data_IF_507180117764
#
_entry.id   IF_507180117764
#
_cell.length_a   1.000
_cell.length_b   1.000
_cell.length_c   1.000
_cell.angle_alpha   90.00
_cell.angle_beta   90.00
_cell.angle_gamma   90.00
#
_symmetry.space_group_name_H-M   'P 1'
#
loop_
_entity.id
_entity.type
_entity.pdbx_description
1 polymer ?
#
# COMPACT_ATOMS: atom_id res chain seq x y z
N UNK A 1 -5.95 20.52 -10.80
CA UNK A 1 -6.41 20.71 -9.43
C UNK A 1 -4.66 20.95 -8.60
N UNK A 2 -4.83 22.10 -7.84
CA UNK A 2 -3.43 22.56 -7.23
C UNK A 2 -3.30 21.84 -5.69
N UNK A 3 -3.06 21.25 -6.14
CA UNK A 3 -2.07 20.12 -5.15
C UNK A 3 -0.88 20.54 -4.49
N UNK A 4 -0.36 21.75 -4.57
CA UNK A 4 0.60 22.51 -3.75
C UNK A 4 0.16 23.07 -2.44
N UNK A 5 -1.09 23.00 -2.06
CA UNK A 5 -1.36 23.40 -1.05
C UNK A 5 -1.21 22.84 0.57
N UNK A 6 -0.56 23.48 1.57
CA UNK A 6 -0.08 22.46 2.45
C UNK A 6 -1.24 21.56 3.68
N UNK A 7 -2.51 21.37 2.66
CA UNK A 7 -3.55 20.69 3.70
C UNK A 7 -3.89 19.38 3.78
N UNK A 8 -2.83 19.06 2.32
CA UNK A 8 -3.23 17.74 1.78
C UNK A 8 -2.57 16.86 2.93
N UNK A 9 -3.56 15.73 3.39
CA UNK A 9 -3.04 14.42 3.93
C UNK A 9 -3.64 13.18 3.19
N UNK A 10 -2.99 12.17 3.13
CA UNK A 10 -2.74 10.92 2.24
C UNK A 10 -3.03 9.69 3.14
N UNK A 11 -3.84 9.09 2.73
CA UNK A 11 -4.11 7.44 3.75
C UNK A 11 -3.32 6.85 2.16
N UNK A 12 -2.43 6.02 2.25
CA UNK A 12 -1.63 5.02 1.48
C UNK A 12 -2.64 3.59 1.32
N UNK A 13 -2.78 3.32 2.29
CA UNK A 13 -3.33 2.19 2.69
C UNK A 13 -5.00 1.85 2.94
N UNK A 14 -6.24 1.61 2.64
CA UNK A 14 -7.33 1.35 3.19
C UNK A 14 -7.80 0.20 2.16
N UNK A 15 -8.98 -0.25 2.95
CA UNK A 15 -10.03 -1.14 1.90
C UNK A 15 -11.43 -0.62 2.18
N UNK A 16 -12.33 -0.68 0.95
CA UNK A 16 -13.87 -0.59 0.89
C UNK A 16 -14.51 -2.03 0.43
N UNK A 17 -15.12 -2.57 1.06
CA UNK A 17 -16.33 -3.60 0.64
C UNK A 17 -17.85 -3.57 0.92
N UNK A 18 -18.63 -4.33 0.71
CA UNK A 18 -19.79 -4.89 0.86
C UNK A 18 -19.60 -6.14 1.83
N UNK A 19 -20.26 -5.99 2.79
CA UNK A 19 -20.68 -7.70 3.81
C UNK A 19 -21.03 -9.04 2.68
N UNK A 20 -20.53 -9.96 3.18
CA UNK A 20 -20.94 -11.26 2.42
C UNK A 20 -20.66 -11.36 0.50
N UNK A 21 -19.73 -10.60 0.94
CA UNK A 21 -19.02 -10.33 -0.51
C UNK A 21 -17.84 -10.85 -0.95
N UNK A 22 -17.61 -12.60 -1.61
CA UNK A 22 -16.01 -12.99 -1.85
C UNK A 22 -16.10 -13.59 -2.94
N UNK A 23 -14.87 -13.93 -3.17
CA UNK A 23 -14.57 -14.68 -4.22
C UNK A 23 -14.16 -16.34 -3.87
N UNK A 24 -14.82 -17.38 -4.61
CA UNK A 24 -14.93 -18.54 -3.91
C UNK A 24 -13.04 -19.24 -3.10
N UNK A 25 -12.41 -18.44 -3.85
CA UNK A 25 -11.35 -19.03 -3.12
C UNK A 25 -11.04 -17.98 -1.97
N UNK A 26 -11.63 -16.80 -1.49
CA UNK A 26 -11.39 -16.56 -0.73
C UNK A 26 -10.94 -16.94 0.90
N UNK A 27 -9.92 -16.57 1.72
CA UNK A 27 -9.76 -17.06 2.92
C UNK A 27 -10.81 -17.00 4.10
N UNK A 28 -11.42 -15.86 3.94
CA UNK A 28 -12.83 -15.51 4.87
C UNK A 28 -13.74 -14.87 3.96
N UNK A 29 -14.82 -14.35 4.39
CA UNK A 29 -16.11 -13.38 3.85
C UNK A 29 -16.46 -12.25 5.08
N UNK A 30 -16.28 -10.87 4.71
CA UNK A 30 -16.40 -9.89 5.61
C UNK A 30 -17.84 -10.12 5.90
N UNK A 31 -17.93 -10.09 7.39
CA UNK A 31 -19.52 -9.97 7.78
C UNK A 31 -20.46 -8.39 8.32
N UNK A 32 -19.36 -8.14 7.64
CA UNK A 32 -19.66 -6.88 7.70
C UNK A 32 -19.40 -5.92 6.12
N UNK A 33 -19.73 -4.27 6.08
CA UNK A 33 -19.69 -3.60 5.37
C UNK A 33 -18.64 -2.59 5.76
N UNK A 34 -17.58 -2.72 4.69
CA UNK A 34 -16.48 -0.90 4.89
C UNK A 34 -16.54 0.28 4.11
N UNK A 35 -17.65 1.11 3.97
CA UNK A 35 -17.97 1.55 2.95
C UNK A 35 -17.04 3.01 3.01
N UNK A 36 -17.08 3.81 1.38
CA UNK A 36 -16.27 4.81 1.59
C UNK A 36 -17.17 5.95 2.28
N UNK A 37 -18.03 6.30 2.46
CA UNK A 37 -18.73 7.18 3.37
C UNK A 37 -17.98 6.96 4.87
N UNK A 38 -18.35 5.78 5.20
CA UNK A 38 -17.48 5.63 7.02
C UNK A 38 -16.01 6.32 6.49
N UNK A 39 -15.41 5.82 5.63
CA UNK A 39 -14.00 5.80 5.77
C UNK A 39 -13.65 7.57 5.11
N UNK A 40 -14.25 8.26 4.98
CA UNK A 40 -14.70 9.72 4.30
C UNK A 40 -14.63 10.42 5.61
N UNK A 41 -15.88 10.02 6.74
CA UNK A 41 -16.38 10.39 7.93
C UNK A 41 -14.73 10.78 8.83
N UNK A 42 -14.59 9.28 9.08
CA UNK A 42 -13.33 9.17 9.49
C UNK A 42 -12.43 10.13 9.11
N UNK A 43 -11.78 10.00 8.09
CA UNK A 43 -10.73 10.45 7.75
C UNK A 43 -11.14 11.89 7.93
N UNK A 44 -11.10 12.60 7.53
CA UNK A 44 -11.83 14.18 7.21
C UNK A 44 -11.84 14.22 8.38
N UNK A 45 -12.32 13.70 10.30
CA UNK A 45 -12.31 14.30 10.95
C UNK A 45 -10.77 14.40 11.90
N UNK A 46 -9.48 13.75 10.95
CA UNK A 46 -8.45 14.34 11.36
C UNK A 46 -7.73 14.67 10.25
N UNK A 47 -8.26 15.25 8.90
CA UNK A 47 -7.39 16.30 7.88
C UNK A 47 -7.13 15.19 7.01
N UNK A 48 -6.65 13.88 7.07
CA UNK A 48 -6.91 13.34 5.82
C UNK A 48 -8.52 13.44 4.32
N UNK A 49 -7.61 13.80 3.54
CA UNK A 49 -8.36 14.61 2.54
C UNK A 49 -8.09 13.23 1.19
N UNK A 50 -6.94 12.32 0.93
CA UNK A 50 -7.04 11.66 -0.33
C UNK A 50 -6.49 10.86 0.47
N UNK A 51 -6.59 9.72 -0.55
CA UNK A 51 -6.39 8.15 -0.43
C UNK A 51 -6.52 7.28 -1.60
N UNK A 52 -5.66 6.08 -1.05
CA UNK A 52 -5.33 4.70 -2.10
C UNK A 52 -6.10 4.13 -1.55
N UNK A 53 -6.99 3.43 -2.41
CA UNK A 53 -8.08 2.73 -2.20
C UNK A 53 -7.07 1.11 -2.69
N UNK A 54 -7.10 0.42 -1.75
CA UNK A 54 -5.99 -0.91 -2.52
C UNK A 54 -7.52 -2.36 -2.61
N UNK A 55 -7.05 -3.09 -3.46
CA UNK A 55 -8.29 -4.33 -3.33
C UNK A 55 -8.25 -4.75 -2.33
N UNK A 56 -9.24 -5.80 -1.46
CA UNK A 56 -8.95 -6.25 -0.53
C UNK A 56 -8.72 -7.69 -1.00
N UNK A 57 -8.20 -8.86 -0.45
CA UNK A 57 -7.69 -10.17 -1.18
C UNK A 57 -9.09 -10.96 -1.45
N UNK A 58 -10.05 -10.82 -0.46
CA UNK A 58 -11.43 -11.66 -0.49
C UNK A 58 -12.34 -11.08 -1.44
N UNK A 59 -11.75 -10.17 -2.58
CA UNK A 59 -12.14 -9.80 -3.90
C UNK A 59 -11.77 -10.14 -4.64
N UNK A 60 -10.52 -10.82 -4.87
CA UNK A 60 -9.43 -11.09 -5.94
C UNK A 60 -9.61 -10.08 -6.93
N UNK A 61 -9.72 -10.66 -8.23
CA UNK A 61 -9.53 -9.78 -9.23
C UNK A 61 -10.42 -9.24 -9.70
N UNK A 62 -11.77 -9.19 -8.63
CA UNK A 62 -12.90 -8.36 -8.96
C UNK A 62 -13.17 -6.78 -8.78
N UNK A 63 -12.12 -6.40 -9.43
CA UNK A 63 -12.08 -4.55 -9.30
C UNK A 63 -13.42 -3.88 -9.21
N UNK A 64 -14.22 -4.26 -9.42
CA UNK A 64 -15.61 -3.31 -9.88
C UNK A 64 -15.77 -2.41 -8.98
N UNK A 65 -16.03 -2.98 -7.84
CA UNK A 65 -16.30 -1.64 -6.56
C UNK A 65 -14.99 -0.66 -6.14
N UNK A 66 -13.50 -1.56 -6.18
CA UNK A 66 -12.52 -0.45 -6.25
C UNK A 66 -12.56 0.53 -7.50
N UNK A 67 -13.03 0.20 -8.76
CA UNK A 67 -12.86 1.05 -10.01
C UNK A 67 -14.25 2.00 -9.83
N UNK A 68 -15.36 1.68 -9.64
CA UNK A 68 -16.63 2.51 -9.61
C UNK A 68 -16.48 3.65 -8.42
N UNK A 69 -16.02 3.03 -7.48
CA UNK A 69 -15.52 4.02 -5.73
C UNK A 69 -14.60 5.12 -6.63
N UNK A 70 -13.35 4.94 -7.67
CA UNK A 70 -12.09 5.68 -8.25
C UNK A 70 -12.82 6.72 -8.80
N UNK A 71 -14.17 6.23 -9.75
CA UNK A 71 -14.78 6.99 -10.69
C UNK A 71 -15.42 8.00 -9.94
N UNK A 72 -16.26 7.60 -8.68
CA UNK A 72 -16.99 8.52 -8.06
C UNK A 72 -16.43 9.79 -7.55
N UNK A 73 -14.79 9.37 -6.64
CA UNK A 73 -13.90 10.51 -6.19
C UNK A 73 -12.62 10.89 -7.27
N UNK A 74 -12.56 10.85 -8.37
CA UNK A 74 -11.45 10.49 -8.85
C UNK A 74 -10.46 11.67 -8.70
N UNK A 75 -10.54 12.78 -8.29
CA UNK A 75 -9.81 13.92 -7.99
C UNK A 75 -8.99 13.46 -6.41
N UNK A 76 -9.18 12.92 -5.98
CA UNK A 76 -9.18 12.66 -4.03
C UNK A 76 -9.01 10.85 -3.96
N UNK A 77 -8.84 10.24 -4.96
CA UNK A 77 -8.66 8.55 -4.41
C UNK A 77 -7.84 8.43 -6.23
N UNK A 78 -7.18 7.37 -5.58
CA UNK A 78 -5.85 6.58 -6.35
C UNK A 78 -5.93 4.82 -5.95
N UNK A 79 -5.92 4.20 -7.14
CA UNK A 79 -6.44 2.87 -6.70
C UNK A 79 -5.19 2.12 -7.02
N UNK A 80 -4.85 0.76 -6.14
CA UNK A 80 -4.11 -0.64 -5.91
C UNK A 80 -4.84 -1.56 -6.24
N UNK A 81 -4.68 -2.17 -7.56
CA UNK A 81 -5.60 -3.05 -7.72
C UNK A 81 -5.06 -4.79 -8.07
N UNK A 82 -6.08 -5.37 -8.04
CA UNK A 82 -5.37 -6.94 -8.35
C UNK A 82 -5.82 -7.71 -9.84
N UNK A 83 -4.81 -7.76 -10.25
CA UNK A 83 -5.23 -8.04 -11.79
C UNK A 83 -3.93 -9.58 -12.41
N UNK A 84 -4.65 -10.30 -13.14
CA UNK A 84 -3.92 -11.37 -13.81
C UNK A 84 -2.86 -10.70 -14.49
N UNK A 85 -1.63 -11.89 -14.75
CA UNK A 85 -0.70 -11.35 -15.79
C UNK A 85 -1.26 -11.56 -17.61
N UNK A 86 -2.55 -11.99 -17.38
CA UNK A 86 -3.50 -11.96 -18.91
C UNK A 86 -4.20 -10.80 -19.11
N UNK A 87 -4.41 -10.01 -18.05
CA UNK A 87 -5.26 -8.93 -17.62
C UNK A 87 -4.68 -8.14 -19.44
N UNK A 88 -5.82 -7.32 -20.48
CA UNK A 88 -5.45 -6.99 -21.73
C UNK A 88 -4.47 -5.80 -20.97
N UNK A 89 -4.00 -5.64 -22.59
CA UNK A 89 -3.32 -3.89 -22.03
C UNK A 89 -4.46 -2.54 -22.17
N UNK A 90 -5.93 -2.74 -23.22
CA UNK A 90 -6.91 -2.19 -23.29
C UNK A 90 -7.48 -2.04 -21.47
N UNK A 91 -7.87 -2.69 -20.98
CA UNK A 91 -8.12 -3.08 -19.37
C UNK A 91 -6.97 -2.53 -18.86
N UNK A 92 -6.17 -2.83 -18.55
CA UNK A 92 -4.97 -2.12 -18.12
C UNK A 92 -4.86 -0.27 -17.94
N UNK A 93 -4.79 0.30 -19.59
CA UNK A 93 -5.49 1.68 -19.77
C UNK A 93 -6.85 1.98 -19.05
N UNK A 94 -7.84 0.75 -19.54
CA UNK A 94 -8.95 1.42 -18.53
C UNK A 94 -8.70 1.88 -17.40
N UNK A 95 -8.47 1.27 -16.35
CA UNK A 95 -7.87 1.23 -15.12
C UNK A 95 -7.30 2.47 -14.89
N UNK A 96 -5.93 2.81 -15.32
CA UNK A 96 -5.51 3.55 -15.50
C UNK A 96 -6.16 4.87 -15.46
N UNK A 97 -7.21 4.78 -17.02
CA UNK A 97 -7.98 6.41 -16.68
C UNK A 97 -8.81 6.39 -15.16
N UNK A 98 -9.19 5.28 -15.18
CA UNK A 98 -9.82 5.08 -13.51
C UNK A 98 -9.25 5.61 -12.40
N UNK A 99 -8.05 5.80 -12.54
CA UNK A 99 -7.37 6.41 -11.39
C UNK A 99 -5.92 5.08 -10.60
N UNK A 100 -6.01 4.21 -11.83
CA UNK A 100 -5.46 3.25 -10.95
C UNK A 100 -3.81 3.06 -11.14
N UNK A 101 -2.80 2.63 -10.16
CA UNK A 101 -1.84 3.55 -10.14
C UNK A 101 -0.26 2.29 -9.90
N UNK A 102 -0.75 0.95 -9.78
CA UNK A 102 -0.44 0.21 -8.89
C UNK A 102 -0.90 -1.23 -9.11
N UNK A 103 -0.58 -2.50 -9.03
CA UNK A 103 -0.74 -3.84 -8.85
C UNK A 103 -0.60 -4.14 -7.29
N UNK A 104 -1.11 -4.86 -6.72
CA UNK A 104 -0.87 -5.68 -5.79
C UNK A 104 -0.74 -7.11 -5.58
N UNK A 105 0.27 -7.56 -5.13
CA UNK A 105 0.80 -8.85 -4.84
C UNK A 105 0.70 -9.24 -3.31
N UNK A 106 -0.25 -9.57 -3.02
CA UNK A 106 -0.71 -10.39 -1.74
C UNK A 106 -0.45 -11.68 -1.37
N UNK A 107 0.81 -11.89 -0.71
CA UNK A 107 1.54 -13.00 -0.66
C UNK A 107 1.33 -13.80 0.60
N UNK A 108 0.59 -12.98 1.91
CA UNK A 108 0.53 -13.27 2.90
C UNK A 108 -0.06 -14.74 3.27
N UNK A 109 0.42 -15.68 3.62
CA UNK A 109 0.01 -17.28 4.13
C UNK A 109 -0.33 -17.72 2.81
N UNK A 110 0.12 -17.75 1.67
CA UNK A 110 0.78 -17.88 0.49
C UNK A 110 2.23 -18.18 0.01
N UNK A 111 2.55 -19.18 -1.29
CA UNK A 111 3.96 -18.79 -1.55
C UNK A 111 4.56 -17.50 -2.30
N UNK A 112 5.45 -17.64 -1.70
CA UNK A 112 6.21 -16.13 -1.98
C UNK A 112 7.21 -16.70 -3.59
N UNK A 113 7.15 -17.84 -3.85
CA UNK A 113 7.43 -18.28 -5.33
C UNK A 113 6.75 -17.19 -6.22
N UNK A 114 7.50 -16.44 -6.97
CA UNK A 114 6.81 -15.80 -8.02
C UNK A 114 7.59 -16.29 -9.34
N UNK A 115 8.56 -17.54 -9.67
CA UNK A 115 9.06 -17.69 -10.75
C UNK A 115 7.44 -18.14 -11.89
N UNK A 116 6.26 -18.05 -12.07
CA UNK A 116 5.43 -18.25 -12.48
C UNK A 116 5.36 -17.03 -13.35
N UNK A 117 5.47 -16.00 -12.13
CA UNK A 117 5.15 -14.55 -12.89
C UNK A 117 6.71 -13.65 -13.47
N UNK A 118 7.95 -14.41 -12.90
CA UNK A 118 9.11 -13.30 -13.36
C UNK A 118 9.42 -13.81 -15.01
N UNK A 119 8.64 -14.73 -15.13
CA UNK A 119 8.96 -15.23 -16.84
C UNK A 119 7.86 -14.16 -17.94
N UNK A 120 6.81 -13.49 -17.07
CA UNK A 120 5.72 -12.75 -17.57
C UNK A 120 6.25 -11.15 -18.07
N UNK A 121 7.22 -10.95 -18.83
CA UNK A 121 8.06 -10.09 -19.54
C UNK A 121 6.83 -8.54 -20.11
N UNK A 122 6.32 -9.17 -20.77
CA UNK A 122 5.27 -8.03 -21.26
C UNK A 122 4.57 -7.35 -20.39
N UNK A 123 3.94 -8.18 -19.37
CA UNK A 123 3.48 -8.02 -17.83
C UNK A 123 3.44 -6.70 -17.29
N UNK A 124 5.33 -7.07 -16.81
CA UNK A 124 5.58 -6.28 -16.47
C UNK A 124 6.60 -4.77 -17.28
N UNK A 125 6.51 -5.29 -18.32
CA UNK A 125 7.74 -3.76 -18.96
C UNK A 125 6.02 -3.21 -19.26
N UNK A 126 4.64 -3.41 -19.04
CA UNK A 126 3.24 -2.79 -19.42
C UNK A 126 3.36 -2.12 -18.10
N UNK A 127 3.72 -2.49 -17.08
CA UNK A 127 3.06 -1.94 -15.57
C UNK A 127 4.62 -0.52 -15.29
N UNK A 128 5.44 -1.01 -16.03
CA UNK A 128 6.53 0.01 -16.21
C UNK A 128 6.37 1.14 -17.15
N UNK A 129 5.72 0.98 -18.00
CA UNK A 129 5.66 2.15 -19.10
C UNK A 129 5.02 2.46 -18.78
N UNK A 130 3.35 2.11 -17.89
CA UNK A 130 2.55 3.02 -17.51
C UNK A 130 2.82 3.53 -15.70
N UNK A 131 3.83 3.55 -15.47
CA UNK A 131 4.34 4.32 -14.42
C UNK A 131 3.77 3.55 -13.42
N UNK A 132 3.72 2.53 -13.42
CA UNK A 132 2.70 1.78 -12.09
C UNK A 132 3.79 0.80 -11.03
N UNK A 133 3.18 1.00 -9.89
CA UNK A 133 4.45 0.42 -8.89
C UNK A 133 3.50 -0.99 -8.73
N UNK A 134 4.31 -1.80 -7.89
CA UNK A 134 3.89 -3.42 -7.63
C UNK A 134 3.63 -2.93 -6.10
N UNK A 135 2.65 -3.22 -5.72
CA UNK A 135 2.14 -3.32 -3.82
C UNK A 135 2.71 -5.08 -3.95
N UNK A 136 3.61 -4.85 -2.20
CA UNK A 136 3.92 -6.11 -2.01
C UNK A 136 3.36 -6.93 -0.67
N UNK A 137 2.58 -7.52 -0.32
CA UNK A 137 2.40 -8.19 0.81
C UNK A 137 2.98 -9.27 1.63
N UNK A 138 3.90 -9.61 1.75
CA UNK A 138 4.57 -10.98 2.44
C UNK A 138 4.38 -11.39 3.90
N UNK A 139 4.80 -12.77 4.04
CA UNK A 139 4.61 -12.94 5.52
C UNK A 139 5.68 -12.34 5.80
N UNK A 140 5.72 -11.89 7.63
CA UNK A 140 7.19 -11.95 8.20
C UNK A 140 8.49 -12.42 7.42
N UNK A 141 9.34 -11.30 7.24
CA UNK A 141 10.79 -12.15 7.06
C UNK A 141 10.61 -12.40 5.75
N UNK A 142 10.11 -12.39 5.26
CA UNK A 142 9.81 -13.57 3.69
C UNK A 142 9.82 -12.52 2.40
N UNK A 143 10.14 -11.10 3.10
CA UNK A 143 10.17 -9.96 1.93
C UNK A 143 11.43 -10.08 0.92
N UNK A 144 12.87 -10.77 1.60
CA UNK A 144 14.02 -11.08 0.74
C UNK A 144 13.64 -12.48 -0.28
N UNK A 145 13.09 -13.22 -0.21
CA UNK A 145 12.70 -14.27 -1.19
C UNK A 145 11.47 -13.68 -2.06
N UNK A 146 11.16 -12.66 -2.18
CA UNK A 146 10.25 -11.72 -2.99
C UNK A 146 10.86 -10.47 -4.30
N UNK A 147 11.71 -9.79 -3.07
CA UNK A 147 12.06 -8.64 -4.25
C UNK A 147 12.60 -8.87 -5.16
N UNK A 148 13.62 -9.46 -4.91
CA UNK A 148 14.90 -10.15 -6.18
C UNK A 148 14.00 -10.78 -7.62
N UNK A 149 12.95 -11.24 -7.33
CA UNK A 149 12.23 -11.97 -8.42
C UNK A 149 11.44 -11.38 -8.90
N UNK A 150 11.05 -10.16 -8.66
CA UNK A 150 10.62 -8.68 -9.50
C UNK A 150 11.57 -7.84 -10.15
N UNK A 151 11.42 -7.41 -11.34
CA UNK A 151 11.92 -6.30 -12.33
C UNK A 151 12.85 -5.55 -11.76
N UNK A 152 13.85 -5.42 -11.94
CA UNK A 152 14.82 -4.37 -10.79
C UNK A 152 14.36 -2.83 -11.15
N UNK A 153 14.11 -2.64 -12.56
CA UNK A 153 13.13 -1.31 -12.69
C UNK A 153 12.04 -0.84 -12.23
N UNK A 154 11.08 -2.01 -11.85
CA UNK A 154 9.74 -1.80 -11.18
C UNK A 154 10.02 -1.05 -9.72
N UNK A 155 9.25 0.14 -9.82
CA UNK A 155 9.22 0.55 -7.88
C UNK A 155 8.40 -0.17 -6.77
N UNK A 156 9.06 -0.75 -5.94
CA UNK A 156 7.62 -1.78 -5.27
C UNK A 156 7.85 -0.83 -3.92
N UNK A 157 6.11 -1.31 -3.51
CA UNK A 157 5.43 -0.50 -2.35
C UNK A 157 5.61 -1.33 -1.18
N UNK A 158 6.00 -1.56 -0.30
CA UNK A 158 5.51 -2.43 0.55
C UNK A 158 4.93 -2.19 1.80
N UNK A 159 4.57 -3.39 1.90
CA UNK A 159 2.99 -3.33 3.42
C UNK A 159 3.65 -3.43 4.09
N UNK A 160 2.84 -2.85 5.61
CA UNK A 160 2.89 -2.67 6.62
C UNK A 160 4.05 -2.94 7.13
N UNK A 161 4.81 -1.74 7.16
CA UNK A 161 6.45 -1.84 7.79
C UNK A 161 7.20 -3.04 7.14
N UNK A 162 6.76 -3.62 5.91
CA UNK A 162 7.82 -4.50 5.86
C UNK A 162 8.35 -5.97 6.42
N UNK A 163 7.57 -5.89 7.87
CA UNK A 163 7.08 -7.04 8.59
C UNK A 163 8.57 -7.88 9.50
N UNK A 164 9.39 -7.40 9.56
CA UNK A 164 11.06 -7.69 9.91
C UNK A 164 10.53 -8.93 10.91
N UNK A 165 11.53 -10.15 11.36
CA UNK A 165 11.08 -10.65 12.22
C UNK A 165 12.25 -10.21 13.62
N UNK A 166 12.75 -8.46 13.41
CA UNK A 166 13.34 -7.76 14.51
C UNK A 166 13.58 -6.52 14.02
N UNK A 167 13.59 -5.49 15.01
CA UNK A 167 13.57 -4.07 14.55
C UNK A 167 15.02 -3.72 14.62
N UNK A 168 15.95 -4.57 13.67
CA UNK A 168 17.50 -4.53 14.00
C UNK A 168 17.78 -4.32 12.24
N UNK A 169 19.11 -3.13 12.36
CA UNK A 169 19.56 -3.67 10.89
C UNK A 169 20.38 -4.83 10.05
N UNK A 170 20.19 -5.57 11.07
CA UNK A 170 20.96 -7.32 10.91
C UNK A 170 20.17 -7.88 10.55
N UNK A 171 18.75 -7.78 10.58
CA UNK A 171 17.20 -8.05 9.77
C UNK A 171 17.62 -8.15 8.55
N UNK A 172 17.59 -9.60 7.98
CA UNK A 172 17.53 -9.79 6.08
C UNK A 172 16.29 -8.10 5.18
N UNK A 173 15.25 -8.24 5.83
CA UNK A 173 14.37 -7.59 5.30
C UNK A 173 14.53 -6.06 5.44
N UNK A 174 15.29 -5.44 6.76
CA UNK A 174 16.16 -4.31 6.90
C UNK A 174 17.53 -3.86 5.96
N UNK A 175 17.66 -5.17 5.92
CA UNK A 175 19.40 -4.93 5.29
C UNK A 175 19.44 -4.79 3.48
N UNK A 176 18.22 -5.82 2.89
CA UNK A 176 17.54 -5.68 1.14
C UNK A 176 17.32 -4.10 1.78
N UNK A 177 16.67 -3.61 2.46
CA UNK A 177 15.42 -2.59 2.36
C UNK A 177 16.55 -1.23 1.99
N UNK A 178 17.46 -1.03 2.92
CA UNK A 178 18.83 -0.24 2.91
C UNK A 178 19.31 -0.23 1.39
N UNK A 179 19.70 -0.95 0.83
CA UNK A 179 20.30 -1.89 -0.39
C UNK A 179 19.85 -1.13 -1.54
N UNK A 180 18.59 -1.68 -1.32
CA UNK A 180 17.40 -0.85 -2.57
C UNK A 180 17.44 0.58 -2.65
N UNK A 181 17.21 1.27 -1.66
CA UNK A 181 17.16 2.84 -1.20
C UNK A 181 15.77 3.09 -1.88
N UNK A 182 15.78 4.38 -1.61
CA UNK A 182 14.60 5.12 -1.56
C UNK A 182 14.05 5.61 -3.10
N UNK A 183 14.99 5.17 -4.32
CA UNK A 183 14.59 5.08 -5.64
C UNK A 183 13.97 4.01 -5.92
N UNK A 184 14.04 2.84 -5.69
CA UNK A 184 13.45 1.26 -5.90
C UNK A 184 12.33 1.23 -5.23
N UNK A 185 12.01 1.43 -3.86
CA UNK A 185 11.21 0.91 -2.69
C UNK A 185 10.99 2.17 -2.33
N UNK A 186 9.68 2.10 -1.77
CA UNK A 186 8.76 2.67 -0.68
C UNK A 186 8.32 1.48 0.16
N UNK A 187 8.07 2.02 1.69
CA UNK A 187 7.53 0.83 2.70
C UNK A 187 6.19 1.84 3.64
N UNK A 188 5.24 1.45 3.38
CA UNK A 188 3.99 1.72 4.16
C UNK A 188 4.30 1.60 5.50
N UNK A 189 4.46 2.71 6.75
CA UNK A 189 4.37 2.86 8.15
C UNK A 189 2.46 2.52 8.12
N UNK A 190 2.05 1.09 8.27
CA UNK A 190 0.83 1.09 8.22
C UNK A 190 0.51 -0.44 8.94
N UNK A 191 0.14 -0.72 9.90
CA UNK A 191 -0.65 -1.65 9.97
C UNK A 191 -0.01 -2.12 11.06
N UNK A 192 0.84 -1.49 12.07
CA UNK A 192 1.44 -1.83 13.24
C UNK A 192 1.18 -3.20 14.42
N UNK A 193 0.36 -3.26 14.03
CA UNK A 193 -0.58 -4.36 15.03
C UNK A 193 -0.35 -6.24 14.04
N UNK A 194 0.06 -5.97 13.18
CA UNK A 194 0.08 -7.07 12.82
C UNK A 194 1.65 -7.59 12.82
N UNK A 195 2.50 -7.01 13.07
CA UNK A 195 4.40 -7.55 13.45
C UNK A 195 3.96 -8.10 14.40
N UNK A 196 2.98 -8.60 15.40
CA UNK A 196 3.06 -9.65 16.45
C UNK A 196 3.92 -9.00 17.45
N UNK A 197 5.10 -9.58 17.92
CA UNK A 197 5.56 -8.86 18.89
C UNK A 197 6.68 -8.23 18.81
N UNK A 198 7.30 -7.91 17.26
CA UNK A 198 7.64 -6.72 16.85
C UNK A 198 7.26 -5.27 17.21
N UNK A 199 8.19 -4.52 17.65
CA UNK A 199 7.49 -3.28 17.98
C UNK A 199 7.24 -2.37 17.17
N UNK A 200 6.40 -1.81 16.75
CA UNK A 200 6.05 -0.93 15.68
C UNK A 200 7.08 0.63 15.78
N UNK A 201 7.22 1.07 16.97
CA UNK A 201 7.96 2.31 17.04
C UNK A 201 9.71 2.07 16.63
N UNK A 202 10.31 0.61 17.36
CA UNK A 202 11.43 0.30 17.15
C UNK A 202 11.78 0.48 15.30
N UNK A 203 10.51 -0.40 14.77
CA UNK A 203 10.61 -0.69 13.36
C UNK A 203 10.59 0.38 12.45
N UNK A 204 9.70 1.58 12.87
CA UNK A 204 9.44 2.63 12.14
C UNK A 204 11.08 3.61 12.14
N UNK A 205 12.20 3.60 13.42
CA UNK A 205 13.12 3.90 13.65
C UNK A 205 14.15 3.31 12.66
N UNK A 206 13.89 2.05 12.66
CA UNK A 206 15.03 1.32 11.74
C UNK A 206 14.57 1.12 10.48
N UNK A 207 13.44 1.42 9.68
CA UNK A 207 13.14 1.71 8.69
C UNK A 207 13.50 3.42 8.33
N UNK A 208 13.54 4.38 9.15
CA UNK A 208 13.63 5.36 8.71
C UNK A 208 15.39 5.69 8.50
N UNK A 209 16.01 4.75 9.79
CA UNK A 209 17.28 4.88 9.32
C UNK A 209 18.53 3.91 8.01
N UNK A 210 17.23 2.70 7.77
CA UNK A 210 18.14 2.39 6.92
C UNK A 210 17.64 3.11 5.08
N UNK A 211 16.29 3.34 5.26
CA UNK A 211 16.46 3.69 4.10
C UNK A 211 15.93 5.41 3.63
N UNK A 212 15.50 5.96 4.83
CA UNK A 212 15.45 7.45 5.17
C UNK A 212 14.06 7.63 4.71
N UNK A 213 13.63 8.73 5.15
CA UNK A 213 12.19 9.32 4.99
C UNK A 213 11.63 9.72 3.69
N UNK A 214 12.29 9.61 2.57
CA UNK A 214 11.47 10.17 1.30
C UNK A 214 10.61 8.06 0.60
N UNK A 215 11.29 7.39 1.73
CA UNK A 215 10.66 6.03 1.17
C UNK A 215 9.38 5.92 2.16
N UNK A 216 9.18 6.48 3.04
CA UNK A 216 8.37 6.20 3.57
C UNK A 216 6.73 6.69 3.22
N UNK A 217 6.02 6.31 3.21
CA UNK A 217 4.45 6.41 3.19
C UNK A 217 3.51 6.22 4.63
N UNK A 218 2.48 6.98 5.00
CA UNK A 218 1.36 6.78 6.20
C UNK A 218 0.22 5.80 5.22
N UNK A 219 -0.10 4.96 6.37
CA UNK A 219 -1.64 4.15 5.72
C UNK A 219 -2.32 3.89 7.16
N UNK A 220 -3.43 4.04 6.96
CA UNK A 220 -4.45 3.36 8.27
C UNK A 220 -4.81 1.75 8.25
N UNK A 221 -4.43 1.16 6.85
CA UNK A 221 -4.91 -0.04 6.74
C UNK A 221 -6.16 -0.60 7.41
N UNK A 222 -7.54 0.35 7.05
CA UNK A 222 -8.84 0.82 7.95
C UNK A 222 -9.27 0.05 6.45
N UNK A 223 -10.31 -1.16 6.93
CA UNK A 223 -11.10 -1.25 8.52
C UNK A 223 -9.93 -2.05 9.28
N UNK A 224 -9.20 -2.56 9.32
CA UNK A 224 -8.34 -3.37 9.92
C UNK A 224 -8.80 -4.74 9.72
N UNK A 225 -8.65 -5.18 8.30
CA UNK A 225 -9.38 -6.66 8.34
C UNK A 225 -9.00 -7.95 8.98
N UNK A 226 -9.21 -8.77 10.01
CA UNK A 226 -8.84 -9.57 11.23
C UNK A 226 -8.40 -9.13 12.28
N UNK A 227 -8.50 -7.56 12.41
CA UNK A 227 -8.02 -7.02 13.54
C UNK A 227 -9.00 -5.81 13.96
N UNK A 228 -10.43 -6.00 13.53
CA UNK A 228 -11.59 -5.15 13.42
C UNK A 228 -11.27 -4.34 15.20
N UNK A 229 -11.25 -4.62 16.12
CA UNK A 229 -10.62 -3.55 17.50
C UNK A 229 -9.54 -2.90 17.13
N UNK A 230 -8.61 -2.99 16.01
CA UNK A 230 -7.98 -1.61 15.90
C UNK A 230 -8.84 -0.88 14.79
N UNK A 231 -9.60 -0.84 14.16
CA UNK A 231 -10.04 0.28 13.47
C UNK A 231 -10.81 1.69 13.51
N UNK A 232 -10.18 1.85 14.90
CA UNK A 232 -10.10 2.92 15.03
C UNK A 232 -8.98 3.84 14.45
N UNK A 233 -9.93 5.00 13.52
CA UNK A 233 -9.19 5.51 12.81
C UNK A 233 -8.33 6.73 13.27
N UNK A 234 -8.98 7.81 13.81
CA UNK A 234 -8.10 8.63 14.60
C UNK A 234 -7.09 8.06 15.55
N UNK A 235 -7.01 7.08 15.93
CA UNK A 235 -6.05 6.38 16.84
C UNK A 235 -5.10 5.77 15.98
N UNK A 236 -5.22 5.41 14.53
CA UNK A 236 -4.83 4.54 13.84
C UNK A 236 -3.72 6.05 13.17
N UNK A 237 -4.31 7.33 12.71
CA UNK A 237 -3.43 8.06 12.49
C UNK A 237 -2.88 8.66 13.94
N UNK A 238 -2.93 8.67 14.64
CA UNK A 238 -2.23 9.50 15.73
C UNK A 238 -0.82 8.28 15.99
N UNK A 239 -0.76 7.42 15.33
CA UNK A 239 0.16 6.04 15.98
C UNK A 239 1.21 6.76 14.68
N UNK A 240 1.26 7.21 13.77
CA UNK A 240 2.11 8.10 13.18
C UNK A 240 3.11 8.80 13.70
N UNK A 241 2.42 9.99 14.96
CA UNK A 241 3.46 10.91 16.10
C UNK A 241 4.04 9.93 16.88
N UNK A 242 3.29 8.33 16.95
CA UNK A 242 4.30 7.88 18.11
C UNK A 242 5.32 7.19 17.29
N UNK A 243 5.26 7.37 16.14
CA UNK A 243 6.29 6.07 15.21
C UNK A 243 7.36 7.39 15.42
N UNK A 244 6.94 8.59 14.72
CA UNK A 244 8.30 9.47 14.08
C UNK A 244 8.19 10.69 14.27
N UNK A 245 9.72 11.15 14.71
CA UNK A 245 9.34 12.99 14.66
C UNK A 245 8.73 13.83 14.02
N UNK A 246 8.25 14.77 14.74
CA UNK A 246 7.66 15.81 13.91
C UNK A 246 8.26 16.36 12.36
N UNK A 247 9.32 16.25 12.51
CA UNK A 247 10.00 16.72 11.21
C UNK A 247 9.98 15.85 10.21
N UNK A 248 9.44 14.52 10.78
CA UNK A 248 9.23 13.25 9.28
C UNK A 248 8.05 13.49 8.86
N UNK A 249 6.52 13.86 9.46
CA UNK A 249 5.33 14.03 9.13
C UNK A 249 4.52 14.15 8.23
N UNK A 250 5.10 15.46 8.01
CA UNK A 250 4.93 15.97 6.40
C UNK A 250 5.17 15.32 5.26
N UNK A 251 6.51 14.38 5.57
CA UNK A 251 6.97 13.78 4.27
C UNK A 251 5.98 12.74 3.73
N UNK A 252 6.05 11.71 5.12
CA UNK A 252 5.21 10.40 5.14
C UNK A 252 4.24 10.22 4.71
N UNK A 253 3.28 11.87 4.81
CA UNK A 253 1.48 11.83 5.38
C UNK A 253 1.48 12.43 3.85
N UNK A 254 2.38 13.70 3.32
CA UNK A 254 1.96 14.12 1.78
C UNK A 254 2.89 14.32 0.69
N UNK A 255 4.21 14.79 1.09
CA UNK A 255 4.68 14.71 -0.14
C UNK A 255 5.12 13.53 -0.40
N UNK A 256 5.85 12.50 0.06
CA UNK A 256 6.13 11.41 -0.79
C UNK A 256 4.46 10.41 -1.31
N UNK A 257 4.02 10.59 -0.51
CA UNK A 257 2.32 9.64 -1.18
C UNK A 257 1.90 11.03 -2.73
N UNK A 258 2.08 12.55 -2.70
CA UNK A 258 1.52 13.20 -3.50
C UNK A 258 3.06 12.69 -4.97
N UNK A 259 3.95 12.39 -4.40
CA UNK A 259 5.05 12.24 -5.57
C UNK A 259 4.56 11.00 -5.96
N UNK A 260 4.55 9.74 -5.27
CA UNK A 260 4.27 8.49 -5.95
C UNK A 260 2.87 8.70 -6.45
N UNK A 261 1.79 8.86 -5.97
CA UNK A 261 0.62 8.71 -6.72
C UNK A 261 0.35 9.75 -7.70
N UNK A 262 0.46 10.75 -7.17
CA UNK A 262 -0.24 11.94 -8.16
C UNK A 262 0.98 12.59 -8.99
N UNK A 263 2.06 12.32 -8.89
CA UNK A 263 3.76 12.87 -9.70
C UNK A 263 3.81 14.11 -9.50
N UNK A 264 3.37 14.67 -8.40
CA UNK A 264 3.90 16.05 -7.74
C UNK A 264 5.48 16.54 -7.20
N UNK A 265 5.55 17.32 -8.10
CA UNK A 265 7.10 17.47 -8.03
C UNK A 265 8.04 16.13 -8.29
N UNK A 266 8.17 15.51 -9.38
CA UNK A 266 8.61 14.78 -10.63
C UNK A 266 8.81 15.70 -11.58
N UNK A 267 10.05 16.16 -11.41
CA UNK A 267 10.42 16.62 -12.85
C UNK A 267 10.85 15.51 -13.51
#
# INVERSE_FOLDING_TARGET
MDLTTSSVRVDCHFHVFEAGRAVAQARYVPAYAATIKQWWEQAGRVGVSHGVLVQPSFLGEDNRLLLSTLAAHSNRLIGVAVVSPKTSPHELAAMHALGVRGVRLNLSGRSHDLSGWAREHAYWDRLLSMGWHVEVHTDPGRLPDVIPQLPSSLHVVVDHMAKPLNPRPSDPTLRLLGRLGPGRVSVKLSGGYRLGEVDPRETAHSLLDELGCSALLWGSDWPCTNFENWADYPALHATLSQWLEPAHLEAVNRINPLRLYWGVGKE
#
